data_IF_867149863376
#
_entry.id   IF_867149863376
#
_cell.length_a   1.000
_cell.length_b   1.000
_cell.length_c   1.000
_cell.angle_alpha   90.00
_cell.angle_beta   90.00
_cell.angle_gamma   90.00
#
_symmetry.space_group_name_H-M   'P 1'
#
loop_
_entity.id
_entity.type
_entity.pdbx_description
1 polymer ?
#
# COMPACT_ATOMS: atom_id res chain seq x y z
N UNK A 1 -3.67 -7.76 18.51
CA UNK A 1 -5.26 -7.06 18.19
C UNK A 1 -5.08 -6.04 17.44
N UNK A 2 -5.17 -6.20 15.82
CA UNK A 2 -4.65 -5.24 14.54
C UNK A 2 -5.98 -4.79 13.92
N UNK A 3 -7.15 -5.54 14.34
CA UNK A 3 -8.45 -5.40 13.66
C UNK A 3 -9.42 -4.12 13.93
N UNK A 4 -8.74 -3.44 15.35
CA UNK A 4 -9.29 -2.11 15.76
C UNK A 4 -9.48 -0.78 14.38
N UNK A 5 -8.10 -0.61 13.71
CA UNK A 5 -8.06 0.34 13.22
C UNK A 5 -8.60 0.44 11.86
N UNK A 6 -9.03 -0.84 11.24
CA UNK A 6 -10.23 -0.75 10.32
C UNK A 6 -11.03 0.12 10.19
N UNK A 7 -11.96 0.70 11.14
CA UNK A 7 -12.95 0.81 11.42
C UNK A 7 -12.86 2.59 11.44
N UNK A 8 -11.46 3.10 11.33
CA UNK A 8 -11.65 4.81 11.25
C UNK A 8 -11.54 5.16 10.09
N UNK A 9 -11.37 4.78 8.74
CA UNK A 9 -11.20 5.47 7.56
C UNK A 9 -12.96 5.62 7.00
N UNK A 10 -14.31 5.34 7.78
CA UNK A 10 -15.71 5.05 7.58
C UNK A 10 -16.39 7.09 6.98
N UNK A 11 -15.02 7.96 7.94
CA UNK A 11 -15.92 9.43 7.81
C UNK A 11 -15.68 9.67 6.55
N UNK A 12 -14.94 9.59 6.08
CA UNK A 12 -14.57 10.41 4.40
C UNK A 12 -15.72 9.76 3.43
N UNK A 13 -16.72 10.50 3.54
CA UNK A 13 -18.40 10.56 2.85
C UNK A 13 -18.02 10.69 1.05
N UNK A 14 -16.99 10.09 0.33
CA UNK A 14 -16.82 9.52 -0.87
C UNK A 14 -17.81 8.64 -1.17
N UNK A 15 -19.48 9.69 -1.54
CA UNK A 15 -20.31 8.48 -2.39
C UNK A 15 -19.93 8.10 -3.40
N UNK A 16 -19.19 7.46 -3.75
CA UNK A 16 -18.89 6.77 -5.44
C UNK A 16 -18.93 5.25 -4.96
N UNK A 17 -20.15 5.33 -5.40
CA UNK A 17 -20.84 3.63 -5.24
C UNK A 17 -20.11 2.54 -6.49
N UNK A 18 -19.45 1.61 -6.63
CA UNK A 18 -19.01 0.87 -7.14
C UNK A 18 -18.01 1.07 -8.12
N UNK A 19 -16.85 1.30 -7.79
CA UNK A 19 -15.79 1.90 -8.90
C UNK A 19 -15.24 0.84 -9.41
N UNK A 20 -15.05 0.30 -10.65
CA UNK A 20 -15.12 -0.93 -11.35
C UNK A 20 -12.97 0.04 -11.89
N UNK A 21 -12.47 -0.97 -12.57
CA UNK A 21 -10.99 -0.48 -12.73
C UNK A 21 -11.26 0.56 -13.72
N UNK A 22 -11.76 0.92 -15.15
CA UNK A 22 -12.00 1.57 -15.80
C UNK A 22 -12.25 3.11 -14.71
N UNK A 23 -13.33 3.14 -14.08
CA UNK A 23 -13.54 4.16 -12.93
C UNK A 23 -12.60 4.84 -12.45
N UNK A 24 -11.97 4.15 -12.14
CA UNK A 24 -10.33 4.67 -10.94
C UNK A 24 -9.68 5.76 -11.84
N UNK A 25 -9.22 4.82 -12.88
CA UNK A 25 -8.14 5.89 -13.89
C UNK A 25 -8.97 7.00 -14.31
N UNK A 26 -10.38 7.32 -14.47
CA UNK A 26 -10.77 8.51 -14.72
C UNK A 26 -10.76 9.47 -13.49
N UNK A 27 -11.19 8.79 -12.44
CA UNK A 27 -11.70 9.79 -10.89
C UNK A 27 -9.57 10.27 -10.87
N UNK A 28 -9.07 9.33 -11.01
CA UNK A 28 -7.38 10.25 -10.29
C UNK A 28 -7.33 11.05 -11.91
N UNK A 29 -7.22 10.59 -13.23
CA UNK A 29 -6.79 11.93 -14.17
C UNK A 29 -7.97 12.98 -13.89
N UNK A 30 -9.27 13.40 -13.17
CA UNK A 30 -9.48 14.63 -12.39
C UNK A 30 -9.03 15.13 -11.34
N UNK A 31 -8.41 14.24 -10.18
CA UNK A 31 -8.14 14.63 -9.12
C UNK A 31 -6.60 15.50 -9.41
N UNK A 32 -6.20 14.50 -10.23
CA UNK A 32 -4.60 15.28 -10.73
C UNK A 32 -4.65 16.05 -11.38
N UNK A 33 -5.58 16.71 -12.37
CA UNK A 33 -5.89 18.37 -12.97
C UNK A 33 -6.23 19.31 -11.88
N UNK A 34 -6.72 18.84 -10.76
CA UNK A 34 -6.94 19.70 -9.64
C UNK A 34 -5.92 20.00 -8.87
N UNK A 35 -4.74 18.77 -9.08
CA UNK A 35 -3.63 18.99 -7.94
C UNK A 35 -2.37 19.72 -8.03
N UNK A 36 -2.01 20.16 -7.27
CA UNK A 36 -0.36 20.92 -7.38
C UNK A 36 0.81 20.10 -7.61
N UNK A 37 1.47 20.06 -8.71
CA UNK A 37 2.78 18.65 -8.54
C UNK A 37 3.54 19.29 -8.64
N UNK A 38 4.22 18.90 -7.83
CA UNK A 38 6.06 19.57 -7.42
C UNK A 38 6.48 18.54 -7.05
N UNK A 39 7.92 17.84 -8.16
CA UNK A 39 8.96 16.98 -7.72
C UNK A 39 9.79 17.09 -6.69
N UNK A 40 9.86 18.21 -5.99
CA UNK A 40 10.31 18.47 -5.01
C UNK A 40 9.97 18.28 -3.36
N UNK A 41 8.89 18.66 -3.51
CA UNK A 41 7.72 18.15 -2.37
C UNK A 41 7.71 16.61 -2.11
N UNK A 42 8.11 16.36 -0.97
CA UNK A 42 8.25 15.11 -0.41
C UNK A 42 6.81 14.52 0.55
N UNK A 43 6.01 15.46 1.19
CA UNK A 43 4.91 14.94 2.12
C UNK A 43 4.46 14.41 1.66
N UNK A 44 3.72 14.33 0.95
CA UNK A 44 2.91 12.83 0.22
C UNK A 44 3.67 11.38 0.51
N UNK A 45 4.85 11.41 -0.56
CA UNK A 45 6.19 10.16 -0.41
C UNK A 45 6.05 10.03 1.17
N UNK A 46 6.54 10.75 2.32
CA UNK A 46 7.01 10.10 3.87
C UNK A 46 6.01 10.05 3.96
N UNK A 47 4.78 10.15 4.10
CA UNK A 47 3.20 9.77 4.54
C UNK A 47 3.08 8.50 3.71
N UNK A 48 3.46 8.21 2.23
CA UNK A 48 3.47 6.62 2.25
C UNK A 48 4.41 5.77 2.87
N UNK A 49 5.90 6.64 3.24
CA UNK A 49 6.59 5.23 3.61
C UNK A 49 6.51 5.25 5.23
N UNK A 50 5.90 6.49 5.91
CA UNK A 50 5.35 6.69 7.32
C UNK A 50 4.48 5.28 7.80
N UNK A 51 3.43 5.20 6.62
CA UNK A 51 2.52 4.19 6.46
C UNK A 51 2.69 2.96 6.60
N UNK A 52 3.62 2.99 5.27
CA UNK A 52 4.20 1.67 5.19
C UNK A 52 5.26 1.06 6.58
N UNK A 53 6.04 1.80 7.29
CA UNK A 53 6.89 1.57 8.35
C UNK A 53 6.13 1.22 9.62
N UNK A 54 5.03 1.92 9.75
CA UNK A 54 4.26 1.46 10.90
C UNK A 54 3.25 0.68 10.79
N UNK A 55 2.45 0.39 9.68
CA UNK A 55 1.78 -0.90 9.77
C UNK A 55 2.56 -2.02 8.57
N UNK A 56 3.39 -2.33 8.30
CA UNK A 56 3.79 -3.51 7.49
C UNK A 56 5.24 -3.80 7.81
N UNK A 57 6.44 -2.73 8.36
CA UNK A 57 7.38 -3.20 8.55
C UNK A 57 7.72 -3.34 9.50
N UNK A 58 6.56 -2.41 10.76
CA UNK A 58 7.46 -2.48 12.12
C UNK A 58 7.45 -3.47 13.11
N UNK A 59 8.01 -4.33 13.95
CA UNK A 59 7.48 -5.20 14.62
C UNK A 59 6.86 -3.81 16.12
N UNK A 60 7.08 -3.44 16.41
CA UNK A 60 6.92 -2.68 17.56
C UNK A 60 6.01 -0.76 17.55
N UNK A 61 6.12 -0.74 16.77
CA UNK A 61 5.23 0.81 15.74
C UNK A 61 4.55 0.36 15.51
N UNK A 62 3.19 1.55 15.47
CA UNK A 62 1.97 1.38 15.18
C UNK A 62 1.31 2.91 14.54
N UNK A 63 0.18 2.92 13.97
CA UNK A 63 -0.38 4.27 13.59
C UNK A 63 -0.81 4.98 15.07
N UNK A 64 -0.87 5.86 15.17
CA UNK A 64 -0.92 6.47 16.11
C UNK A 64 -1.93 7.70 15.53
N UNK A 65 -2.73 8.46 16.83
CA UNK A 65 -3.93 9.12 16.69
C UNK A 65 -2.87 10.47 15.81
N UNK A 66 -2.00 11.19 16.44
CA UNK A 66 -1.30 12.04 15.47
C UNK A 66 -1.23 11.68 14.08
N UNK A 67 -0.54 10.61 13.64
CA UNK A 67 -0.05 10.18 12.51
C UNK A 67 -1.09 10.31 11.50
N UNK A 68 -2.36 9.86 12.30
CA UNK A 68 -3.50 9.56 11.29
C UNK A 68 -4.20 10.62 10.95
N UNK A 69 -4.41 12.04 11.90
CA UNK A 69 -4.16 13.50 12.19
C UNK A 69 -3.92 14.01 10.62
N UNK A 70 -2.18 13.63 11.22
CA UNK A 70 -1.56 14.32 10.14
C UNK A 70 -1.84 14.10 8.57
N UNK A 71 -2.10 12.59 8.35
CA UNK A 71 -2.74 12.13 7.00
C UNK A 71 -3.93 12.90 6.80
N UNK A 72 -4.84 13.00 7.53
CA UNK A 72 -6.30 13.78 7.46
C UNK A 72 -6.50 15.07 7.21
N UNK A 73 -5.28 15.97 7.72
CA UNK A 73 -4.86 17.43 7.52
C UNK A 73 -3.77 17.53 6.34
N UNK A 74 -3.25 16.90 5.53
CA UNK A 74 -2.83 16.83 4.50
C UNK A 74 -3.83 16.21 2.95
N UNK A 75 -4.43 15.54 3.65
CA UNK A 75 -5.46 15.12 3.01
C UNK A 75 -6.82 15.90 2.23
N UNK A 76 -6.99 16.89 3.43
CA UNK A 76 -8.17 17.99 3.52
C UNK A 76 -7.14 19.36 2.65
N UNK A 77 -6.30 19.57 2.60
CA UNK A 77 -5.77 20.56 2.68
C UNK A 77 -4.99 20.32 0.99
N UNK A 78 -5.92 21.77 0.28
CA UNK A 78 -6.16 21.68 -1.04
C UNK A 78 -4.35 22.17 -2.07
N UNK A 79 -4.23 22.57 -0.61
CA UNK A 79 -2.78 23.28 -1.23
C UNK A 79 -1.39 22.40 -1.27
N UNK A 80 -1.59 21.35 -0.65
CA UNK A 80 -0.53 20.06 -0.61
C UNK A 80 -0.31 19.65 -2.32
N UNK A 81 0.89 19.62 -1.70
CA UNK A 81 1.53 18.98 -3.37
C UNK A 81 1.32 17.32 -3.69
N UNK A 82 1.09 17.62 -5.02
CA UNK A 82 1.20 16.01 -5.11
C UNK A 82 -0.37 15.15 -4.03
N UNK A 83 -1.72 15.96 -3.93
CA UNK A 83 -2.63 15.29 -3.14
C UNK A 83 -3.22 14.23 -4.55
N UNK A 84 -3.01 14.19 -5.13
CA UNK A 84 -3.52 13.09 -6.35
C UNK A 84 -3.57 11.77 -5.73
N UNK A 85 -1.67 12.04 -5.54
CA UNK A 85 -1.18 9.95 -4.69
C UNK A 85 -2.08 10.11 -3.88
N UNK A 86 -1.26 10.89 -2.93
CA UNK A 86 -2.25 10.51 -1.58
C UNK A 86 -3.76 10.21 -1.22
N UNK A 87 -4.53 10.82 -2.33
CA UNK A 87 -5.79 10.47 -2.55
C UNK A 87 -6.01 9.36 -2.77
N UNK A 88 -5.55 8.88 -4.09
CA UNK A 88 -5.63 7.51 -4.99
C UNK A 88 -5.75 6.25 -3.75
N UNK A 89 -4.12 6.50 -3.08
CA UNK A 89 -3.45 5.88 -2.08
C UNK A 89 -4.86 5.48 -1.00
N UNK A 90 -5.76 6.72 -0.17
CA UNK A 90 -6.68 6.71 0.69
C UNK A 90 -7.83 6.01 -0.12
N UNK A 91 -8.20 6.08 -1.18
CA UNK A 91 -9.06 5.55 -1.82
C UNK A 91 -8.77 3.97 -1.93
N UNK A 92 -7.34 3.40 -2.05
CA UNK A 92 -7.76 2.08 -2.32
C UNK A 92 -7.53 1.49 -1.00
N UNK A 93 -7.02 1.95 0.28
CA UNK A 93 -6.88 1.86 1.52
C UNK A 93 -8.81 1.59 2.11
N UNK A 94 -8.74 2.40 1.42
CA UNK A 94 -11.03 2.24 1.90
C UNK A 94 -11.35 1.55 1.18
N UNK A 95 -11.20 0.78 0.39
CA UNK A 95 -11.53 -0.05 -0.82
C UNK A 95 -11.01 -1.55 -0.21
N UNK A 96 -10.01 -1.77 0.45
CA UNK A 96 -9.37 -2.91 1.13
C UNK A 96 -10.40 -2.96 2.56
N UNK A 97 -10.63 -1.95 3.15
CA UNK A 97 -11.46 -1.54 4.50
C UNK A 97 -12.80 -2.47 4.76
N UNK A 98 -12.83 -1.62 3.14
CA UNK A 98 -14.87 -1.80 3.06
C UNK A 98 -15.12 -3.44 2.98
N UNK A 99 -14.45 -3.76 1.84
CA UNK A 99 -14.19 -5.44 1.20
C UNK A 99 -14.23 -6.58 2.16
N UNK A 100 -12.94 -6.16 3.45
CA UNK A 100 -12.78 -6.85 4.49
C UNK A 100 -14.32 -7.23 5.58
N UNK A 101 -14.50 -5.52 5.82
CA UNK A 101 -15.63 -5.50 6.92
C UNK A 101 -16.77 -6.41 6.51
N UNK A 102 -17.47 -6.01 4.63
CA UNK A 102 -18.50 -6.64 4.34
C UNK A 102 -18.25 -8.11 3.97
N UNK A 103 -17.32 -8.35 4.36
CA UNK A 103 -16.90 -10.03 3.72
C UNK A 103 -17.28 -10.35 2.13
N UNK A 104 -16.83 -9.40 1.41
CA UNK A 104 -16.97 -9.28 0.00
C UNK A 104 -15.82 -9.59 -0.90
N UNK A 105 -16.12 -9.93 -1.57
CA UNK A 105 -14.33 -10.81 -2.92
C UNK A 105 -14.22 -9.11 -3.23
N UNK A 106 -12.65 -9.24 -3.08
CA UNK A 106 -12.23 -7.78 -3.29
C UNK A 106 -12.19 -7.52 -4.98
N UNK A 107 -12.88 -6.36 -5.02
CA UNK A 107 -12.16 -5.98 -6.84
C UNK A 107 -11.19 -6.11 -6.97
N UNK A 108 -10.41 -7.10 -7.59
CA UNK A 108 -8.67 -7.16 -7.77
C UNK A 108 -8.32 -6.57 -9.25
N UNK A 109 -9.29 -5.87 -9.95
CA UNK A 109 -9.29 -4.96 -10.69
C UNK A 109 -8.80 -3.73 -10.67
N UNK A 110 -9.76 -3.18 -9.65
CA UNK A 110 -9.71 -1.64 -9.77
C UNK A 110 -8.56 -2.01 -8.43
N UNK A 111 -8.30 -2.78 -7.77
CA UNK A 111 -6.60 -3.24 -7.26
C UNK A 111 -5.98 -2.69 -7.79
N UNK A 112 -5.64 -3.96 -8.84
CA UNK A 112 -4.33 -3.91 -9.86
C UNK A 112 -4.42 -2.52 -10.45
N UNK A 113 -5.55 -1.83 -10.81
CA UNK A 113 -5.07 -0.51 -11.84
C UNK A 113 -4.97 1.02 -11.12
N UNK A 114 -5.25 0.74 -9.48
CA UNK A 114 -5.32 1.53 -8.56
C UNK A 114 -3.49 1.71 -8.00
N UNK A 115 -2.68 0.39 -8.73
CA UNK A 115 -1.70 0.33 -8.06
C UNK A 115 -0.78 0.19 -9.31
N UNK A 116 -1.08 0.20 -9.82
CA UNK A 116 -0.33 0.44 -11.57
C UNK A 116 -0.42 2.43 -12.03
N UNK A 117 -1.35 2.88 -11.34
CA UNK A 117 -1.53 4.47 -11.19
C UNK A 117 -0.54 4.78 -10.45
N UNK A 118 -0.65 4.45 -9.00
CA UNK A 118 -0.11 4.86 -7.88
C UNK A 118 1.81 4.65 -8.31
N UNK A 119 2.22 3.18 -9.26
CA UNK A 119 3.43 3.22 -9.21
C UNK A 119 3.88 3.87 -10.01
N UNK A 120 3.19 4.17 -11.56
CA UNK A 120 3.53 4.87 -12.01
C UNK A 120 3.77 6.41 -12.01
N UNK A 121 2.70 7.30 -11.28
CA UNK A 121 2.90 8.27 -10.74
C UNK A 121 3.72 8.65 -9.98
N UNK A 122 4.37 7.98 -8.72
CA UNK A 122 5.33 7.86 -7.53
C UNK A 122 6.64 7.55 -8.28
N UNK A 123 6.72 6.88 -9.60
CA UNK A 123 7.82 7.09 -10.45
C UNK A 123 7.78 8.34 -11.21
N UNK A 124 7.16 8.81 -11.56
CA UNK A 124 7.47 9.55 -12.60
C UNK A 124 7.67 10.94 -11.83
N UNK A 125 6.71 11.52 -10.50
CA UNK A 125 7.05 12.51 -9.60
C UNK A 125 8.20 12.67 -8.35
N UNK A 126 8.67 11.30 -8.17
CA UNK A 126 9.83 11.47 -7.30
C UNK A 126 10.96 10.90 -7.56
N UNK A 127 10.74 9.65 -9.08
CA UNK A 127 11.73 9.10 -9.47
C UNK A 127 12.16 7.74 -8.27
N UNK A 128 11.04 7.21 -7.95
CA UNK A 128 11.17 6.41 -6.58
C UNK A 128 9.46 5.58 -6.53
N UNK A 129 9.75 4.65 -6.38
CA UNK A 129 8.38 3.99 -5.64
C UNK A 129 8.27 3.41 -4.44
N UNK A 130 7.47 3.96 -3.53
CA UNK A 130 7.28 3.41 -2.58
C UNK A 130 6.85 1.73 -1.82
N UNK A 131 7.76 1.38 -0.78
CA UNK A 131 7.52 -0.07 -0.66
C UNK A 131 6.37 -0.55 -1.16
N UNK A 132 5.48 0.01 0.24
CA UNK A 132 3.97 -0.16 0.36
C UNK A 132 3.17 -0.84 -1.18
N UNK A 133 3.63 0.12 -1.74
CA UNK A 133 3.09 -0.79 -3.50
C UNK A 133 3.65 -1.51 -4.16
N UNK A 134 4.78 -2.16 -4.10
CA UNK A 134 5.11 -3.14 -4.39
C UNK A 134 4.37 -4.34 -3.65
N UNK A 135 4.31 -3.78 -2.42
CA UNK A 135 3.98 -5.05 -1.64
C UNK A 135 2.08 -5.28 -2.07
N UNK A 136 1.30 -4.01 -2.45
CA UNK A 136 -0.19 -4.19 -2.46
C UNK A 136 -0.19 -4.56 -3.68
N UNK A 137 0.31 -4.35 -4.77
CA UNK A 137 0.43 -4.39 -5.87
C UNK A 137 0.17 -6.04 -6.11
N UNK A 138 1.43 -7.00 -5.13
CA UNK A 138 1.88 -8.56 -5.43
C UNK A 138 0.57 -8.77 -5.13
N UNK A 139 -0.38 -8.66 -3.63
CA UNK A 139 -1.60 -9.11 -3.29
C UNK A 139 -2.58 -8.92 -3.63
N UNK A 140 -2.60 -7.76 -4.93
CA UNK A 140 -4.18 -7.47 -5.67
C UNK A 140 -3.58 -8.61 -6.92
N UNK A 141 -2.11 -8.72 -7.53
CA UNK A 141 -2.11 -9.66 -8.45
C UNK A 141 -2.25 -11.16 -8.15
N UNK A 142 -2.14 -11.36 -6.67
CA UNK A 142 -2.08 -12.93 -6.58
C UNK A 142 -3.62 -13.18 -6.40
N UNK A 143 -4.25 -11.84 -5.60
CA UNK A 143 -5.63 -12.40 -5.48
C UNK A 143 -6.36 -12.41 -7.22
N UNK A 144 -6.05 -11.68 -8.45
CA UNK A 144 -6.22 -11.83 -9.23
C UNK A 144 -6.14 -13.32 -9.89
N UNK A 145 -5.47 -14.30 -9.43
CA UNK A 145 -4.34 -15.50 -9.89
C UNK A 145 -3.43 -15.33 -11.04
N UNK A 146 -2.67 -14.05 -10.89
CA UNK A 146 -1.69 -13.69 -11.88
C UNK A 146 -0.50 -13.95 -10.65
N UNK A 147 -0.10 -14.82 -10.41
CA UNK A 147 1.25 -15.44 -10.03
C UNK A 147 2.71 -15.20 -10.72
N UNK A 148 2.61 -14.92 -11.72
CA UNK A 148 3.96 -14.66 -12.20
C UNK A 148 4.39 -12.96 -12.12
N UNK A 149 3.48 -12.48 -12.54
CA UNK A 149 3.33 -10.94 -12.66
C UNK A 149 3.47 -10.44 -10.81
N UNK A 150 2.54 -11.33 -9.91
CA UNK A 150 2.78 -10.93 -8.41
C UNK A 150 4.48 -11.58 -8.08
N UNK A 151 4.95 -12.33 -8.26
CA UNK A 151 6.13 -12.99 -8.40
C UNK A 151 7.04 -11.82 -8.63
N UNK A 152 7.18 -11.27 -9.78
CA UNK A 152 7.66 -10.28 -10.33
C UNK A 152 7.71 -8.43 -9.88
N UNK A 153 6.67 -8.61 -9.21
CA UNK A 153 6.53 -7.33 -8.53
C UNK A 153 7.40 -7.43 -7.11
N UNK A 154 6.91 -8.51 -6.48
CA UNK A 154 7.85 -9.01 -5.24
C UNK A 154 9.39 -8.67 -5.35
N UNK A 155 9.90 -9.35 -6.95
CA UNK A 155 11.18 -9.57 -6.60
C UNK A 155 11.19 -8.05 -7.43
N UNK A 156 11.28 -7.25 -8.27
CA UNK A 156 11.49 -6.03 -8.29
C UNK A 156 11.47 -4.87 -6.82
N UNK A 157 10.48 -5.42 -5.73
CA UNK A 157 10.21 -4.68 -4.77
C UNK A 157 11.44 -4.88 -3.69
N UNK A 158 12.40 -6.06 -3.75
CA UNK A 158 13.28 -6.61 -2.80
C UNK A 158 14.34 -6.13 -3.99
N UNK A 159 14.59 -6.10 -4.73
CA UNK A 159 15.47 -5.33 -5.22
C UNK A 159 16.17 -3.83 -5.23
N UNK A 160 14.82 -2.77 -4.07
CA UNK A 160 14.70 -1.49 -4.11
C UNK A 160 14.67 -1.99 -2.91
N UNK A 161 13.90 -2.45 -1.74
CA UNK A 161 14.08 -2.27 -0.77
C UNK A 161 14.27 -3.76 -0.09
N UNK A 162 15.92 -4.66 0.12
CA UNK A 162 16.40 -5.38 0.23
C UNK A 162 15.75 -5.71 1.95
N UNK A 163 15.82 -4.58 2.85
CA UNK A 163 15.61 -5.14 4.60
C UNK A 163 13.86 -4.99 4.40
N UNK A 164 12.98 -5.06 3.64
CA UNK A 164 11.75 -5.11 3.58
C UNK A 164 11.29 -6.49 3.98
N UNK A 165 10.65 -6.66 5.52
CA UNK A 165 10.27 -7.90 5.89
C UNK A 165 8.66 -8.43 5.18
N UNK A 166 7.88 -7.76 4.65
CA UNK A 166 6.74 -7.86 4.03
C UNK A 166 7.61 -8.85 2.32
N UNK A 167 8.47 -8.39 1.93
CA UNK A 167 8.80 -8.25 0.95
C UNK A 167 9.81 -9.90 0.23
N UNK A 168 10.51 -9.66 1.68
CA UNK A 168 10.88 -11.08 2.27
C UNK A 168 10.28 -12.08 2.44
N UNK A 169 8.86 -11.72 3.01
CA UNK A 169 8.25 -13.13 3.39
C UNK A 169 7.33 -13.52 1.98
N UNK A 170 7.08 -12.68 1.24
CA UNK A 170 6.33 -13.09 0.22
C UNK A 170 7.33 -13.83 -0.85
N UNK A 171 8.53 -13.38 -1.09
CA UNK A 171 9.69 -13.81 -2.11
C UNK A 171 9.42 -15.27 -1.02
N UNK A 172 9.34 -15.59 0.04
CA UNK A 172 10.61 -17.18 0.93
C UNK A 172 8.79 -17.70 0.78
N UNK A 173 7.22 -17.38 0.46
CA UNK A 173 6.43 -17.85 0.35
C UNK A 173 6.38 -18.65 -0.97
N UNK A 174 6.79 -17.83 -2.28
CA UNK A 174 7.00 -18.37 -3.38
C UNK A 174 8.18 -19.01 -4.49
N UNK A 175 9.59 -19.30 -3.10
CA UNK A 175 10.84 -19.66 -3.73
C UNK A 175 10.73 -21.04 -2.72
N UNK A 176 10.71 -20.99 -1.44
CA UNK A 176 11.02 -21.62 -0.29
C UNK A 176 12.90 -21.62 0.00
N UNK A 177 13.18 -20.47 -0.16
CA UNK A 177 14.23 -19.89 -0.18
C UNK A 177 15.04 -20.35 1.35
N UNK A 178 15.70 -21.22 1.66
CA UNK A 178 15.97 -21.23 2.98
C UNK A 178 17.13 -20.06 3.55
N UNK A 179 17.74 -19.22 2.44
CA UNK A 179 18.15 -18.24 3.27
C UNK A 179 17.55 -17.25 3.58
N UNK A 180 16.64 -16.61 2.85
CA UNK A 180 15.32 -15.93 3.05
C UNK A 180 14.20 -16.19 4.61
N UNK A 181 14.50 -17.82 4.76
CA UNK A 181 13.70 -18.12 5.77
C UNK A 181 14.91 -17.74 6.91
N UNK A 182 15.68 -18.20 6.93
CA UNK A 182 16.89 -17.74 8.22
C UNK A 182 17.01 -16.76 8.50
N UNK A 183 16.78 -15.46 8.23
CA UNK A 183 17.35 -14.34 7.94
C UNK A 183 16.21 -14.12 8.90
N UNK A 184 14.45 -14.26 8.32
CA UNK A 184 13.30 -14.20 8.71
C UNK A 184 13.12 -14.65 10.28
N UNK A 185 13.63 -14.96 10.19
CA UNK A 185 13.38 -16.35 11.79
C UNK A 185 14.47 -15.76 12.84
N UNK A 186 15.90 -15.09 12.11
CA UNK A 186 16.56 -15.30 13.29
C UNK A 186 16.51 -13.45 13.27
N UNK A 187 16.08 -12.28 12.47
CA UNK A 187 16.15 -11.20 12.74
C UNK A 187 14.89 -10.37 12.56
N UNK A 188 13.54 -11.23 12.35
CA UNK A 188 12.63 -10.57 12.70
C UNK A 188 11.60 -11.55 13.07
N UNK A 189 11.63 -12.08 14.29
CA UNK A 189 10.98 -13.19 15.15
C UNK A 189 9.68 -13.24 15.45
N UNK A 190 9.50 -11.78 15.64
CA UNK A 190 8.52 -11.00 16.61
C UNK A 190 7.64 -10.16 15.08
N UNK A 191 8.20 -10.26 14.15
CA UNK A 191 7.09 -9.68 12.86
C UNK A 191 6.09 -10.48 12.66
N UNK A 192 5.11 -9.36 12.08
CA UNK A 192 3.19 -9.89 12.34
C UNK A 192 3.42 -10.69 11.57
N UNK A 193 3.75 -11.00 10.18
CA UNK A 193 3.79 -11.71 9.04
C UNK A 193 4.94 -12.81 9.31
N UNK A 194 5.64 -12.89 9.62
CA UNK A 194 6.77 -14.49 10.09
C UNK A 194 5.81 -14.86 11.16
N UNK A 195 5.05 -14.29 12.20
CA UNK A 195 4.37 -15.54 12.88
C UNK A 195 3.08 -15.14 12.44
N UNK A 196 2.59 -14.70 11.34
CA UNK A 196 1.08 -15.08 10.90
C UNK A 196 1.27 -16.36 9.88
N UNK A 197 2.40 -16.71 9.08
CA UNK A 197 2.82 -17.44 8.19
C UNK A 197 3.50 -18.24 9.00
N UNK A 198 3.70 -18.63 9.91
CA UNK A 198 4.50 -19.67 10.92
C UNK A 198 5.90 -19.67 10.01
N UNK A 199 6.37 -19.20 10.16
CA UNK A 199 7.76 -18.94 9.49
C UNK A 199 8.62 -19.32 10.62
N UNK A 200 9.53 -21.14 10.85
CA UNK A 200 10.02 -21.46 11.86
C UNK A 200 11.33 -21.83 11.32
#
# INVERSE_FOLDING_TARGET
MKKLILALFLCISLNTFAQTGKQVKDIFLKIKQESKIDRNDRVVYDILDEFYTKNLQSENDEMTPETIQRIEKTASNPETKNLHILLLFLMYQQHLSRTSVAGKTPDTEFQIEAMKLLENETRDIYGKVPAIIYIYKAEALDGSRKKEEAKAAVDQGLKEYPDSVPLKVYSYLNTKDEVLKNDLVKNHPNHWMVLQFGIK
#
